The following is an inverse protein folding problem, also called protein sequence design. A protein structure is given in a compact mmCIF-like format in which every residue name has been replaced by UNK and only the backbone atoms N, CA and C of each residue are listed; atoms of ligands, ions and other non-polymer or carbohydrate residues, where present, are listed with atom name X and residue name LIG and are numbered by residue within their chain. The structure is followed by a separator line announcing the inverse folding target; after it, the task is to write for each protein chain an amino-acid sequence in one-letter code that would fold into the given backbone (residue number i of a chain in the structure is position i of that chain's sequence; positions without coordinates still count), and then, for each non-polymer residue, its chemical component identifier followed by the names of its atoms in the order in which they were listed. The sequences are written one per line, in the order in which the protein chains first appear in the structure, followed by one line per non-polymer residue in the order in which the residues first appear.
data_IF_509193137516
#
_entry.id   IF_509193137516
#
_cell.length_a   1.000
_cell.length_b   1.000
_cell.length_c   1.000
_cell.angle_alpha   90.00
_cell.angle_beta   90.00
_cell.angle_gamma   90.00
#
_symmetry.space_group_name_H-M   'P 1'
#
loop_
_entity.id
_entity.type
_entity.pdbx_description
1 polymer ?
#
# COMPACT_ATOMS: atom_id res chain seq x y z
N UNK A 1 4.86 -9.51 -4.00
CA UNK A 1 4.74 -8.39 -3.14
C UNK A 1 3.68 -7.12 -3.95
N UNK A 2 2.41 -6.82 -3.56
CA UNK A 2 1.73 -5.72 -3.91
C UNK A 2 2.39 -4.61 -3.77
N UNK A 3 2.44 -3.40 -4.69
CA UNK A 3 3.09 -1.95 -4.29
C UNK A 3 2.09 -1.50 -3.09
N UNK A 4 0.78 -1.56 -3.16
CA UNK A 4 0.38 -0.84 -2.28
C UNK A 4 0.59 -1.75 -0.95
N UNK A 5 1.51 -2.80 -0.79
CA UNK A 5 1.82 -3.30 0.84
C UNK A 5 2.64 -2.77 1.73
N UNK A 6 3.41 -1.84 0.15
CA UNK A 6 4.96 -1.45 0.95
C UNK A 6 4.09 0.17 1.22
N UNK A 7 3.81 1.22 -0.18
CA UNK A 7 3.07 1.91 0.06
C UNK A 7 2.13 2.40 1.18
N UNK A 8 1.45 1.38 1.87
CA UNK A 8 0.66 1.10 2.65
C UNK A 8 1.87 1.70 4.26
N UNK A 9 2.78 0.80 4.36
CA UNK A 9 4.01 0.94 5.14
C UNK A 9 4.34 2.60 5.39
N UNK A 10 5.24 2.66 4.26
CA UNK A 10 5.47 4.28 3.94
C UNK A 10 4.47 5.16 4.44
N UNK A 11 3.23 4.87 4.63
CA UNK A 11 2.22 6.09 4.43
C UNK A 11 1.76 6.81 3.27
N UNK A 12 2.48 6.06 1.96
CA UNK A 12 2.25 6.55 0.70
C UNK A 12 0.21 6.31 0.58
N UNK A 13 -0.32 5.29 1.04
CA UNK A 13 -1.57 4.63 1.09
C UNK A 13 -1.99 5.21 2.63
N UNK A 14 -3.22 6.01 3.05
CA UNK A 14 -3.60 6.16 3.90
C UNK A 14 -4.55 5.25 4.59
N UNK A 15 -5.12 4.60 5.76
CA UNK A 15 -5.34 3.07 5.72
C UNK A 15 -7.41 3.51 5.34
N UNK A 16 -7.74 4.82 5.85
CA UNK A 16 -9.00 5.25 5.31
C UNK A 16 -9.19 4.80 3.60
N UNK A 17 -7.77 4.79 2.64
CA UNK A 17 -8.23 4.51 1.88
C UNK A 17 -8.03 3.38 1.02
N UNK A 18 -7.77 2.29 2.04
CA UNK A 18 -7.65 0.90 1.87
C UNK A 18 -9.01 0.01 0.88
N UNK A 19 -10.41 0.60 1.32
CA UNK A 19 -11.62 -0.22 1.09
C UNK A 19 -11.46 0.37 -0.93
N UNK A 20 -10.82 1.38 -1.32
CA UNK A 20 -10.98 2.02 -2.52
C UNK A 20 -9.58 0.99 -3.35
N UNK A 21 -8.78 0.99 -2.60
CA UNK A 21 -8.05 -0.32 -3.45
C UNK A 21 -7.68 -0.89 -3.37
N UNK A 22 -8.39 -2.01 -2.28
CA UNK A 22 -8.92 -2.95 -2.34
C UNK A 22 -10.01 -3.69 -3.46
N UNK A 23 -10.85 -2.60 -4.05
CA UNK A 23 -11.86 -2.54 -5.34
C UNK A 23 -11.03 -2.41 -6.64
N UNK A 24 -9.71 -1.83 -6.36
CA UNK A 24 -8.81 -1.66 -7.95
C UNK A 24 -7.89 -3.33 -8.26
N UNK A 25 -7.89 -3.53 -6.70
CA UNK A 25 -7.16 -4.97 -6.75
C UNK A 25 -8.23 -6.17 -7.23
N UNK A 26 -9.31 -6.26 -6.37
CA UNK A 26 -10.54 -6.92 -7.50
C UNK A 26 -10.46 -6.50 -9.20
N UNK A 27 -10.50 -5.04 -9.52
CA UNK A 27 -10.53 -5.21 -10.61
C UNK A 27 -9.51 -5.89 -11.54
N UNK A 28 -8.61 -5.84 -11.19
CA UNK A 28 -7.33 -6.51 -11.81
C UNK A 28 -6.68 -7.55 -11.69
N UNK A 29 -7.99 -8.36 -10.80
CA UNK A 29 -7.86 -9.65 -11.11
C UNK A 29 -7.14 -10.74 -9.74
N UNK A 30 -6.89 -9.89 -8.85
CA UNK A 30 -7.19 -10.57 -7.34
C UNK A 30 -7.83 -10.63 -6.79
N UNK A 31 -8.06 -11.63 -5.87
CA UNK A 31 -9.26 -12.00 -5.07
C UNK A 31 -8.95 -12.57 -4.04
N UNK A 32 -9.77 -12.64 -2.72
CA UNK A 32 -9.29 -13.17 -1.32
C UNK A 32 -10.68 -12.95 -1.26
N UNK A 33 -11.71 -13.55 -0.07
CA UNK A 33 -12.49 -13.34 0.76
C UNK A 33 -12.58 -11.98 1.87
N UNK A 34 -11.20 -11.56 2.39
CA UNK A 34 -10.81 -10.46 3.08
C UNK A 34 -10.58 -9.62 2.26
N UNK A 35 -10.08 -9.24 0.98
CA UNK A 35 -9.89 -8.31 -0.17
C UNK A 35 -11.78 -8.08 -0.44
N UNK A 36 -12.67 -8.65 -0.63
CA UNK A 36 -13.85 -8.42 -1.29
C UNK A 36 -14.19 -8.14 0.09
N UNK A 37 -14.18 -8.13 1.23
CA UNK A 37 -15.09 -7.50 2.68
C UNK A 37 -14.00 -6.44 2.75
N UNK A 38 -12.96 -6.39 2.56
CA UNK A 38 -12.45 -5.08 2.71
C UNK A 38 -12.69 -3.52 1.36
N UNK A 39 -12.82 -4.22 0.48
CA UNK A 39 -12.95 -3.36 -0.90
C UNK A 39 -15.02 -2.74 -0.54
N UNK A 40 -15.93 -3.65 0.14
CA UNK A 40 -17.25 -3.50 0.89
C UNK A 40 -17.21 -2.36 1.96
N UNK A 41 -16.03 -1.83 2.64
CA UNK A 41 -16.00 -1.41 3.78
C UNK A 41 -16.32 0.29 2.78
N UNK A 42 -16.62 1.19 4.30
CA UNK A 42 -16.87 2.82 3.96
C UNK A 42 -15.38 3.32 4.45
N UNK A 43 -14.65 4.51 3.79
CA UNK A 43 -13.69 5.13 4.67
C UNK A 43 -13.87 5.83 5.98
N UNK A 44 -15.19 5.47 6.14
CA UNK A 44 -15.66 6.26 7.51
C UNK A 44 -15.47 4.80 8.69
N UNK A 45 -14.99 3.78 8.00
CA UNK A 45 -15.64 2.45 9.10
C UNK A 45 -13.96 2.34 9.96
N UNK A 46 -14.53 1.58 10.96
CA UNK A 46 -13.01 1.55 11.90
C UNK A 46 -12.06 1.62 11.45
N UNK A 47 -10.97 2.54 11.31
CA UNK A 47 -9.64 2.51 11.04
C UNK A 47 -9.27 1.14 11.66
N UNK A 48 -8.58 0.35 12.64
CA UNK A 48 -8.51 -0.67 13.40
C UNK A 48 -9.42 -1.62 12.27
N UNK A 49 -10.63 -1.95 12.33
CA UNK A 49 -10.84 -2.58 10.68
C UNK A 49 -10.42 -2.60 9.60
N UNK A 50 -10.26 -1.87 9.42
CA UNK A 50 -10.10 -1.99 7.99
C UNK A 50 -8.07 -2.19 8.10
N UNK A 51 -7.82 -2.11 8.26
CA UNK A 51 -5.95 -2.49 9.20
C UNK A 51 -6.24 -4.09 9.23
N UNK A 52 -7.22 -4.86 9.42
CA UNK A 52 -6.70 -6.43 9.97
C UNK A 52 -7.90 -6.35 8.91
N UNK A 53 -8.50 -6.24 8.17
CA UNK A 53 -9.21 -7.22 7.01
C UNK A 53 -7.56 -6.41 5.59
N UNK A 54 -6.97 -5.74 5.55
CA UNK A 54 -6.12 -5.89 5.27
C UNK A 54 -4.89 -6.41 5.32
N UNK A 55 -4.89 -6.55 6.38
CA UNK A 55 -3.82 -7.69 6.52
C UNK A 55 -3.88 -9.08 6.51
N UNK A 56 -5.36 -9.36 6.60
CA UNK A 56 -5.61 -10.47 6.13
C UNK A 56 -5.75 -11.08 5.14
N UNK A 57 -6.11 -9.90 3.69
CA UNK A 57 -6.32 -10.20 2.66
C UNK A 57 -4.99 -10.03 1.88
N UNK A 58 -3.89 -9.42 2.33
CA UNK A 58 -2.60 -9.89 1.78
C UNK A 58 -2.20 -10.64 2.25
N UNK A 59 -2.28 -11.84 3.46
CA UNK A 59 -1.81 -13.40 3.88
C UNK A 59 -2.90 -13.91 3.13
N UNK A 60 -3.62 -14.04 2.27
CA UNK A 60 -4.80 -15.04 2.22
C UNK A 60 -4.36 -15.13 0.46
N UNK A 61 -3.92 -13.91 -0.01
CA UNK A 61 -2.65 -13.53 -1.04
C UNK A 61 -1.59 -14.47 -1.40
N UNK A 62 -1.58 -15.19 -0.66
CA UNK A 62 0.40 -15.50 -0.41
C UNK A 62 0.95 -14.48 0.09
N UNK A 63 1.04 -13.57 0.69
CA UNK A 63 2.00 -12.57 0.58
C UNK A 63 1.86 -12.22 2.19
N UNK A 64 2.63 -11.20 2.34
CA UNK A 64 3.22 -10.48 3.60
C UNK A 64 3.07 -8.74 3.25
N UNK A 65 2.89 -8.37 5.06
CA UNK A 65 2.92 -6.61 4.45
C UNK A 65 4.52 -6.40 4.78
N UNK A 66 5.36 -6.23 4.12
CA UNK A 66 6.81 -5.98 4.65
C UNK A 66 7.03 -5.06 6.18
N UNK A 67 8.19 -5.83 6.76
CA UNK A 67 9.13 -5.11 7.55
C UNK A 67 8.92 -3.34 7.14
N UNK A 68 9.43 -2.34 7.92
CA UNK A 68 9.64 -1.06 7.58
C UNK A 68 10.79 -0.47 6.39
N UNK A 69 12.33 -1.11 6.78
CA UNK A 69 13.16 -1.28 6.24
C UNK A 69 12.82 -1.73 4.57
N UNK A 70 12.37 -2.94 4.66
CA UNK A 70 11.70 -3.25 2.85
C UNK A 70 10.98 -2.30 2.25
N UNK A 71 9.92 -1.75 3.00
CA UNK A 71 8.89 -0.90 2.71
C UNK A 71 9.29 0.41 2.23
N UNK A 72 10.70 0.73 2.86
CA UNK A 72 11.41 1.84 2.79
C UNK A 72 12.55 1.57 1.11
N UNK A 73 13.15 0.67 1.02
CA UNK A 73 13.78 0.17 -0.33
C UNK A 73 12.94 0.12 -1.40
N UNK A 74 11.81 -0.02 -1.04
CA UNK A 74 10.64 -0.16 -2.25
C UNK A 74 10.77 1.22 -2.79
N UNK A 75 10.59 2.01 -1.63
CA UNK A 75 10.54 3.86 -1.72
C UNK A 75 11.26 3.94 -2.75
N UNK A 76 12.45 4.35 -2.01
CA UNK A 76 13.50 4.18 -3.14
C UNK A 76 13.87 3.85 -4.17
N UNK A 77 13.59 2.59 -4.76
CA UNK A 77 13.23 2.06 -5.52
C UNK A 77 12.44 2.94 -6.46
N UNK A 78 11.50 2.87 -6.33
CA UNK A 78 9.89 3.58 -6.89
C UNK A 78 10.62 5.07 -7.85
N UNK A 79 11.23 5.84 -6.61
CA UNK A 79 11.53 7.37 -6.91
C UNK A 79 12.97 7.18 -7.50
N UNK A 80 13.67 6.18 -7.73
CA UNK A 80 14.80 5.75 -8.64
C UNK A 80 14.32 5.89 -9.95
N UNK A 81 13.04 4.82 -10.11
CA UNK A 81 12.66 4.74 -11.20
C UNK A 81 11.93 5.91 -11.85
N UNK A 82 11.56 6.38 -11.77
CA UNK A 82 10.57 7.94 -11.31
C UNK A 82 11.54 9.16 -11.97
N UNK A 83 12.30 9.00 -11.15
CA UNK A 83 13.46 10.18 -11.76
C UNK A 83 14.48 9.54 -12.89
N UNK A 84 14.18 8.24 -13.92
CA UNK A 84 14.85 7.45 -14.51
C UNK A 84 14.28 7.68 -15.76
N UNK A 85 13.30 7.61 -15.32
CA UNK A 85 12.21 8.00 -16.45
C UNK A 85 11.37 9.38 -16.75
N UNK A 86 11.83 10.52 -15.93
CA UNK A 86 12.03 11.66 -15.79
C UNK A 86 10.65 12.45 -15.52
N UNK A 87 9.44 11.29 -14.80
CA UNK A 87 8.46 11.66 -14.42
C UNK A 87 8.37 12.34 -13.09
N UNK A 88 9.85 12.75 -12.71
CA UNK A 88 10.27 13.40 -10.96
C UNK A 88 11.16 13.62 -11.58
N UNK A 89 11.55 15.08 -10.73
CA UNK A 89 12.95 15.66 -10.73
C UNK A 89 13.41 15.62 -9.41
N UNK A 90 14.80 15.85 -9.17
CA UNK A 90 15.61 15.77 -8.12
C UNK A 90 14.93 16.59 -6.94
N UNK A 91 14.91 18.11 -6.95
CA UNK A 91 14.39 18.74 -6.26
C UNK A 91 12.51 17.93 -5.59
N UNK A 92 11.71 17.19 -6.30
CA UNK A 92 10.62 16.80 -5.71
C UNK A 92 10.85 15.88 -5.22
N UNK A 93 11.93 15.02 -4.94
CA UNK A 93 12.22 14.24 -3.68
C UNK A 93 12.54 14.08 -2.83
N UNK A 94 11.09 14.22 -1.87
CA UNK A 94 10.96 14.57 -0.45
C UNK A 94 11.77 13.25 0.35
N UNK A 95 12.64 13.84 0.95
CA UNK A 95 13.30 13.06 2.16
C UNK A 95 12.36 11.97 3.15
N UNK A 96 12.18 10.47 2.68
CA UNK A 96 11.49 9.58 3.73
C UNK A 96 11.64 10.70 5.33
N UNK A 97 10.02 10.77 5.53
CA UNK A 97 10.03 10.77 7.10
C UNK A 97 10.61 9.81 8.02
N UNK A 98 11.66 9.37 8.33
CA UNK A 98 12.29 8.82 9.08
C UNK A 98 12.56 9.33 10.47
N UNK A 99 11.04 8.78 11.13
CA UNK A 99 11.09 8.75 12.47
C UNK A 99 11.93 8.45 13.36
N UNK A 100 13.03 9.17 13.89
CA UNK A 100 13.70 8.43 14.65
C UNK A 100 13.16 8.15 16.06
#
# INVERSE_FOLDING_TARGET
MFAIAWQYVVGLVSPEDLPMEAAQLLAVGLDSPALRDLAGRSRRDDTAEIRGLFRQAVGELGTAIPDEETAERCLLHYLAGQLAAGAMTPGEVQPGSGRA
#
